data_IF_826418237942
#
_entry.id   IF_826418237942
#
_cell.length_a   1.000
_cell.length_b   1.000
_cell.length_c   1.000
_cell.angle_alpha   90.00
_cell.angle_beta   90.00
_cell.angle_gamma   90.00
#
_symmetry.space_group_name_H-M   'P 1'
#
loop_
_entity.id
_entity.type
_entity.pdbx_description
1 polymer ?
#
# COMPACT_ATOMS: atom_id res chain seq x y z
N UNK A 1 4.02 -17.54 -21.82
CA UNK A 1 2.88 -18.18 -20.92
C UNK A 1 2.94 -17.09 -20.32
N UNK A 2 2.02 -16.08 -20.34
CA UNK A 2 1.29 -15.77 -18.99
C UNK A 2 1.78 -16.27 -17.62
N UNK A 3 2.79 -16.28 -16.74
CA UNK A 3 2.71 -16.86 -15.54
C UNK A 3 1.02 -16.90 -14.44
N UNK A 4 0.29 -17.88 -14.18
CA UNK A 4 -0.62 -17.84 -13.48
C UNK A 4 -0.26 -16.93 -11.82
N UNK A 5 -1.35 -15.88 -11.57
CA UNK A 5 -1.49 -14.94 -10.65
C UNK A 5 -1.59 -15.75 -9.60
N UNK A 6 -1.40 -15.45 -8.40
CA UNK A 6 -1.47 -15.78 -7.32
C UNK A 6 -2.82 -15.48 -6.90
N UNK A 7 -3.73 -16.44 -5.81
CA UNK A 7 -4.85 -15.97 -5.60
C UNK A 7 -4.95 -14.49 -5.02
N UNK A 8 -4.13 -14.60 -3.82
CA UNK A 8 -4.10 -12.81 -2.48
C UNK A 8 -2.60 -13.15 -2.51
N UNK A 9 -2.29 -11.65 -2.67
CA UNK A 9 -0.71 -10.84 -1.53
C UNK A 9 -1.40 -10.50 -0.89
N UNK A 10 -0.18 -10.07 0.10
CA UNK A 10 -0.37 -9.11 1.31
C UNK A 10 1.08 -8.63 0.73
N UNK A 11 0.85 -6.89 1.36
CA UNK A 11 2.48 -6.17 1.09
C UNK A 11 1.76 -5.37 2.42
N UNK A 12 2.87 -4.71 3.04
CA UNK A 12 3.16 -4.08 4.30
C UNK A 12 3.60 -2.38 3.99
N UNK A 13 3.61 -1.60 4.51
CA UNK A 13 4.46 -0.29 4.90
C UNK A 13 3.60 0.74 5.57
N UNK A 14 4.36 1.94 6.08
CA UNK A 14 3.71 3.23 6.43
C UNK A 14 2.89 4.03 5.41
N UNK A 15 3.75 4.01 3.93
CA UNK A 15 2.97 5.28 3.15
C UNK A 15 2.78 6.22 3.31
N UNK A 16 3.84 6.73 3.88
CA UNK A 16 4.21 7.98 4.19
C UNK A 16 4.87 9.04 3.17
N UNK A 17 4.34 9.93 2.51
CA UNK A 17 5.26 11.33 1.60
C UNK A 17 4.79 9.97 0.21
N UNK A 18 3.87 9.67 0.05
CA UNK A 18 3.61 8.67 -1.14
C UNK A 18 4.54 9.08 -2.39
N UNK A 19 5.34 8.35 -2.93
CA UNK A 19 6.20 8.32 -3.68
C UNK A 19 6.26 7.07 -4.47
N UNK A 20 6.94 7.63 -5.86
CA UNK A 20 7.36 6.53 -6.78
C UNK A 20 7.57 4.95 -6.09
N UNK A 21 8.11 5.14 -5.17
CA UNK A 21 8.99 3.35 -4.64
C UNK A 21 7.53 2.52 -3.93
N UNK A 22 6.67 3.33 -3.80
CA UNK A 22 5.15 2.70 -3.17
C UNK A 22 4.10 2.48 -3.95
N UNK A 23 4.73 2.91 -5.27
CA UNK A 23 3.69 2.89 -6.70
C UNK A 23 4.31 1.64 -7.21
N UNK A 24 5.24 1.37 -7.42
CA UNK A 24 5.80 0.70 -7.88
C UNK A 24 5.93 -1.30 -7.02
N UNK A 25 5.81 -1.07 -5.81
CA UNK A 25 5.48 -1.97 -5.11
C UNK A 25 4.58 -2.89 -5.00
N UNK A 26 3.53 -1.44 -5.59
CA UNK A 26 1.95 -1.95 -5.17
C UNK A 26 1.36 -2.59 -6.85
N UNK A 27 2.24 -1.76 -7.72
CA UNK A 27 1.79 -2.35 -9.04
C UNK A 27 2.50 -3.63 -9.09
N UNK A 28 3.58 -3.82 -8.65
CA UNK A 28 4.05 -5.14 -8.62
C UNK A 28 3.11 -6.66 -7.79
N UNK A 29 2.47 -5.73 -6.68
CA UNK A 29 1.81 -6.55 -6.09
C UNK A 29 0.25 -7.26 -7.08
N UNK A 30 -0.46 -6.25 -7.41
CA UNK A 30 -0.89 -6.28 -8.61
C UNK A 30 -0.86 -6.96 -10.07
N UNK A 31 0.29 -6.99 -10.05
CA UNK A 31 0.69 -7.68 -11.27
C UNK A 31 0.84 -9.07 -11.07
N UNK A 32 1.44 -9.63 -10.08
CA UNK A 32 1.21 -11.07 -9.41
C UNK A 32 0.42 -11.55 -8.69
N UNK A 33 -0.54 -11.14 -8.02
CA UNK A 33 -1.67 -11.02 -7.21
C UNK A 33 -3.25 -11.10 -8.05
N UNK A 34 -4.28 -12.01 -7.95
CA UNK A 34 -5.21 -11.64 -8.25
C UNK A 34 -6.12 -10.16 -7.38
N UNK A 35 -5.78 -10.66 -5.77
CA UNK A 35 -6.17 -9.43 -4.82
C UNK A 35 -5.03 -9.16 -4.14
N UNK A 36 -5.34 -8.02 -3.39
CA UNK A 36 -4.03 -7.39 -2.77
C UNK A 36 -4.33 -7.26 -0.94
N UNK A 37 -3.84 -7.44 -0.16
CA UNK A 37 -4.17 -6.93 1.35
C UNK A 37 -3.12 -6.10 1.42
N UNK A 38 -3.32 -4.55 1.83
CA UNK A 38 -2.21 -3.88 1.94
C UNK A 38 -2.31 -3.23 3.47
N UNK A 39 -1.54 -3.95 4.12
CA UNK A 39 -0.96 -3.60 5.94
C UNK A 39 -0.56 -2.16 5.85
N UNK A 40 -1.32 -1.23 6.28
CA UNK A 40 -0.87 0.25 6.63
C UNK A 40 -0.73 0.47 8.36
N UNK A 41 0.87 0.80 9.11
CA UNK A 41 1.43 0.88 9.86
C UNK A 41 0.28 1.75 10.98
N UNK A 42 0.14 1.52 11.82
CA UNK A 42 -1.17 2.57 13.04
C UNK A 42 0.50 3.43 12.89
N UNK A 43 -0.82 4.84 13.48
CA UNK A 43 0.87 6.13 14.21
C UNK A 43 0.98 5.53 15.58
N UNK A 44 0.88 4.59 16.49
CA UNK A 44 1.55 4.28 17.54
C UNK A 44 2.61 3.31 16.65
N UNK A 45 2.84 2.43 15.94
CA UNK A 45 3.53 1.60 15.69
C UNK A 45 4.80 2.82 15.29
N UNK A 46 3.94 3.77 14.09
CA UNK A 46 5.17 4.83 13.54
C UNK A 46 6.22 5.96 14.72
N UNK A 47 4.81 5.85 15.63
CA UNK A 47 5.61 6.94 16.69
C UNK A 47 7.12 6.62 17.61
N UNK A 48 6.52 4.95 17.40
CA UNK A 48 7.83 3.92 17.99
C UNK A 48 9.03 3.46 17.51
N UNK A 49 8.56 3.83 15.74
CA UNK A 49 9.48 3.41 14.76
C UNK A 49 10.95 4.40 14.96
N UNK A 50 10.63 5.97 15.64
CA UNK A 50 11.68 6.88 15.67
C UNK A 50 11.77 7.54 14.70
N UNK A 51 11.10 7.53 13.52
CA UNK A 51 10.83 8.52 12.55
C UNK A 51 11.74 10.00 12.47
N UNK A 52 12.97 9.87 11.58
CA UNK A 52 13.76 11.56 12.16
C UNK A 52 12.51 12.64 11.45
N UNK A 53 11.75 12.48 10.96
CA UNK A 53 10.39 13.36 10.26
C UNK A 53 9.78 12.84 11.04
N UNK A 54 8.80 13.85 11.04
CA UNK A 54 6.78 13.93 11.20
C UNK A 54 6.64 13.20 9.81
N UNK A 55 5.80 12.67 10.77
CA UNK A 55 4.50 10.88 9.83
C UNK A 55 3.44 11.94 9.84
N UNK A 56 2.89 11.54 8.29
CA UNK A 56 1.19 12.04 8.25
C UNK A 56 0.48 10.96 8.92
N UNK A 57 -0.90 11.36 9.75
CA UNK A 57 -2.00 10.66 10.40
C UNK A 57 -1.84 9.00 9.32
N UNK A 58 -2.25 7.70 10.28
CA UNK A 58 -2.66 6.98 9.30
C UNK A 58 -3.94 7.03 8.61
N UNK A 59 -5.30 8.15 8.82
CA UNK A 59 -5.94 8.41 7.82
C UNK A 59 -5.48 8.99 7.11
N UNK A 60 -4.63 10.39 6.50
CA UNK A 60 -4.09 10.82 5.37
C UNK A 60 -3.32 9.70 4.75
N UNK A 61 -2.59 9.23 4.97
CA UNK A 61 -1.57 7.45 4.82
C UNK A 61 -2.27 6.84 3.86
N UNK A 62 -3.40 6.18 4.81
CA UNK A 62 -4.89 5.10 3.68
C UNK A 62 -5.26 6.44 2.66
N UNK A 63 -5.77 7.58 2.83
CA UNK A 63 -6.34 8.49 2.08
C UNK A 63 -5.64 8.38 0.43
N UNK A 64 -3.91 8.92 0.81
CA UNK A 64 -3.37 8.71 -0.55
C UNK A 64 -3.12 7.65 -0.93
N UNK A 65 -2.68 6.55 -0.39
CA UNK A 65 -2.98 5.29 -0.98
C UNK A 65 -4.22 4.78 -2.00
N UNK A 66 -5.42 4.76 -0.99
CA UNK A 66 -6.66 4.81 -1.55
C UNK A 66 -6.80 5.46 -3.26
N UNK A 67 -6.54 6.94 -3.24
CA UNK A 67 -6.61 7.72 -4.58
C UNK A 67 -5.77 7.19 -5.20
N UNK A 68 -4.26 6.73 -5.27
CA UNK A 68 -3.72 6.26 -6.40
C UNK A 68 -4.21 4.95 -6.60
N UNK A 69 -4.71 3.80 -5.45
CA UNK A 69 -5.88 2.89 -6.40
C UNK A 69 -6.62 2.87 -6.82
N UNK A 70 -7.19 3.91 -6.61
CA UNK A 70 -8.51 4.36 -7.47
C UNK A 70 -8.13 5.04 -8.70
N UNK A 71 -7.27 5.55 -8.97
CA UNK A 71 -6.69 6.28 -9.76
C UNK A 71 -5.97 5.45 -11.13
N UNK A 72 -6.08 3.72 -10.41
CA UNK A 72 -5.43 2.87 -11.57
C UNK A 72 -6.50 1.54 -11.34
N UNK A 73 -7.83 1.88 -11.05
CA UNK A 73 -8.62 1.25 -10.87
C UNK A 73 -8.66 -0.02 -10.25
N UNK A 74 -7.65 0.16 -9.24
CA UNK A 74 -7.65 -1.55 -8.23
C UNK A 74 -8.11 -1.75 -7.18
N UNK A 75 -9.12 -0.38 -6.95
CA UNK A 75 -9.93 -0.68 -5.47
C UNK A 75 -10.32 -1.89 -4.45
N UNK A 76 -11.25 -2.40 -5.89
CA UNK A 76 -11.98 -3.83 -5.61
C UNK A 76 -11.50 -5.00 -5.51
N UNK A 77 -9.90 -4.50 -5.85
CA UNK A 77 -9.19 -6.22 -5.91
C UNK A 77 -8.23 -5.70 -4.85
N UNK A 78 -8.55 -4.68 -3.87
CA UNK A 78 -7.56 -4.27 -2.33
C UNK A 78 -8.57 -4.56 -0.92
N UNK A 79 -7.63 -5.01 -0.20
CA UNK A 79 -8.34 -5.24 1.12
C UNK A 79 -7.25 -4.08 1.80
N UNK A 80 -7.53 -3.23 2.69
CA UNK A 80 -6.68 -2.43 3.57
C UNK A 80 -6.91 -2.37 4.80
#
# INVERSE_FOLDING_TARGET
>A
MTKEKLGKVAVGGTFDEFHKGHEALLRKAFEVGNRVLVGVSSDDLVKKLGKSHVVATYEKRVNYLKSFLRGQDLLDRTEI
#
